data_IF_215997183594
#
_entry.id   IF_215997183594
#
_cell.length_a   1.000
_cell.length_b   1.000
_cell.length_c   1.000
_cell.angle_alpha   90.00
_cell.angle_beta   90.00
_cell.angle_gamma   90.00
#
_symmetry.space_group_name_H-M   'P 1'
#
loop_
_entity.id
_entity.type
_entity.pdbx_description
1 polymer ?
2 water ?
#
# COMPACT_ATOMS: atom_id res chain seq x y z
N UNK A 4 -0.80 3.58 -36.75
CA UNK A 4 -1.20 4.83 -36.12
C UNK A 4 -1.72 4.60 -34.71
N UNK A 5 -2.73 3.74 -34.60
CA UNK A 5 -3.33 3.41 -33.31
C UNK A 5 -2.28 2.81 -32.36
N UNK A 6 -1.45 1.92 -32.89
CA UNK A 6 -0.43 1.25 -32.09
C UNK A 6 0.59 2.24 -31.53
N UNK A 7 1.07 3.13 -32.41
CA UNK A 7 2.07 4.11 -32.01
C UNK A 7 1.53 4.99 -30.88
N UNK A 8 0.27 5.42 -31.00
CA UNK A 8 -0.28 6.26 -29.95
C UNK A 8 -0.50 5.50 -28.65
N UNK A 9 -1.03 4.26 -28.73
CA UNK A 9 -1.22 3.45 -27.53
C UNK A 9 0.11 3.17 -26.82
N UNK A 10 1.15 3.00 -27.62
CA UNK A 10 2.50 2.82 -27.10
C UNK A 10 2.94 4.06 -26.32
N UNK A 11 2.72 5.23 -26.90
CA UNK A 11 3.05 6.47 -26.20
C UNK A 11 2.25 6.63 -24.90
N UNK A 12 0.97 6.30 -24.96
CA UNK A 12 0.12 6.33 -23.76
C UNK A 12 0.68 5.44 -22.65
N UNK A 13 1.08 4.23 -23.02
CA UNK A 13 1.60 3.28 -22.03
C UNK A 13 2.87 3.84 -21.40
N UNK A 14 3.76 4.36 -22.24
CA UNK A 14 5.02 4.92 -21.77
C UNK A 14 4.79 6.12 -20.85
N UNK A 15 3.87 7.01 -21.22
CA UNK A 15 3.60 8.16 -20.35
C UNK A 15 2.98 7.74 -18.99
N UNK A 16 2.16 6.70 -18.98
CA UNK A 16 1.55 6.19 -17.74
C UNK A 16 2.64 5.58 -16.85
N UNK A 17 3.48 4.74 -17.45
CA UNK A 17 4.62 4.19 -16.69
C UNK A 17 5.52 5.30 -16.11
N UNK A 18 5.80 6.36 -16.88
CA UNK A 18 6.61 7.46 -16.34
C UNK A 18 5.87 8.19 -15.19
N UNK A 19 4.56 8.41 -15.35
CA UNK A 19 3.82 9.13 -14.30
C UNK A 19 3.82 8.35 -12.98
N UNK A 20 3.81 7.03 -13.10
CA UNK A 20 3.80 6.13 -11.95
C UNK A 20 5.19 5.75 -11.45
N UNK A 21 6.21 6.29 -12.13
CA UNK A 21 7.62 5.96 -11.86
C UNK A 21 7.86 4.46 -11.80
N UNK A 22 7.32 3.75 -12.78
CA UNK A 22 7.46 2.31 -12.81
C UNK A 22 8.93 1.88 -12.75
N UNK A 23 9.23 0.93 -11.87
CA UNK A 23 10.59 0.41 -11.77
C UNK A 23 10.87 -0.56 -12.90
N UNK A 24 11.99 -0.37 -13.62
CA UNK A 24 12.34 -1.32 -14.68
C UNK A 24 12.38 -2.77 -14.16
N UNK A 25 12.07 -3.76 -15.00
CA UNK A 25 12.09 -5.14 -14.50
C UNK A 25 13.46 -5.51 -13.92
N UNK A 26 13.47 -6.26 -12.83
CA UNK A 26 14.71 -6.64 -12.17
C UNK A 26 15.51 -7.58 -13.08
N UNK A 27 16.75 -7.23 -13.40
CA UNK A 27 17.57 -8.04 -14.32
C UNK A 27 18.54 -8.92 -13.56
N UNK A 28 18.76 -8.60 -12.29
CA UNK A 28 19.75 -9.31 -11.50
C UNK A 28 19.46 -9.20 -10.02
N UNK A 29 20.13 -10.05 -9.25
CA UNK A 29 20.01 -9.94 -7.79
C UNK A 29 20.50 -8.57 -7.30
N UNK A 30 21.48 -7.99 -8.00
CA UNK A 30 21.95 -6.66 -7.66
C UNK A 30 20.78 -5.67 -7.68
N UNK A 31 19.97 -5.76 -8.73
CA UNK A 31 18.77 -4.91 -8.82
C UNK A 31 17.83 -5.03 -7.60
N UNK A 32 17.53 -6.27 -7.21
CA UNK A 32 16.63 -6.53 -6.10
C UNK A 32 17.20 -5.97 -4.80
N UNK A 33 18.46 -6.27 -4.52
CA UNK A 33 19.07 -5.78 -3.28
C UNK A 33 19.19 -4.26 -3.27
N UNK A 34 19.43 -3.67 -4.43
CA UNK A 34 19.53 -2.21 -4.52
C UNK A 34 18.20 -1.54 -4.19
N UNK A 35 17.11 -2.16 -4.62
CA UNK A 35 15.78 -1.63 -4.35
C UNK A 35 15.42 -1.73 -2.87
N UNK A 36 15.78 -2.84 -2.23
CA UNK A 36 15.55 -2.93 -0.79
C UNK A 36 16.36 -1.86 -0.08
N UNK A 37 17.64 -1.75 -0.41
CA UNK A 37 18.45 -0.73 0.27
C UNK A 37 17.91 0.70 0.05
N UNK A 38 17.49 1.00 -1.17
CA UNK A 38 17.00 2.33 -1.48
C UNK A 38 15.72 2.65 -0.69
N UNK A 39 14.83 1.68 -0.60
CA UNK A 39 13.55 1.97 0.02
C UNK A 39 13.67 2.01 1.54
N UNK A 40 14.58 1.21 2.07
CA UNK A 40 14.88 1.33 3.50
C UNK A 40 15.47 2.72 3.77
N UNK A 41 16.42 3.15 2.94
CA UNK A 41 17.02 4.48 3.15
C UNK A 41 16.00 5.61 3.01
N UNK A 42 15.05 5.43 2.08
CA UNK A 42 13.96 6.39 1.88
C UNK A 42 13.09 6.52 3.17
N UNK A 43 12.71 5.38 3.76
CA UNK A 43 11.95 5.36 4.99
C UNK A 43 12.72 6.11 6.11
N UNK A 44 14.01 5.81 6.24
CA UNK A 44 14.82 6.47 7.27
C UNK A 44 14.91 7.97 7.02
N UNK A 45 15.07 8.36 5.75
CA UNK A 45 15.16 9.77 5.43
C UNK A 45 13.87 10.52 5.74
N UNK A 46 12.72 9.87 5.55
CA UNK A 46 11.43 10.50 5.90
C UNK A 46 11.37 10.79 7.41
N UNK A 47 11.74 9.80 8.23
CA UNK A 47 11.82 10.02 9.68
C UNK A 47 12.77 11.16 10.03
N UNK A 48 13.99 11.13 9.51
CA UNK A 48 14.93 12.20 9.84
C UNK A 48 14.40 13.57 9.42
N UNK A 49 13.85 13.66 8.21
CA UNK A 49 13.39 14.95 7.71
C UNK A 49 12.21 15.51 8.52
N UNK A 50 11.41 14.61 9.07
CA UNK A 50 10.25 14.99 9.86
C UNK A 50 10.61 15.21 11.32
N UNK A 51 11.82 14.81 11.70
CA UNK A 51 12.24 14.82 13.09
C UNK A 51 11.46 13.85 13.95
N UNK A 52 10.92 12.77 13.38
CA UNK A 52 10.11 11.80 14.12
C UNK A 52 10.80 10.46 14.23
N UNK A 53 10.31 9.61 15.13
CA UNK A 53 11.02 8.36 15.42
C UNK A 53 10.18 7.12 15.18
N UNK A 54 8.87 7.26 15.03
CA UNK A 54 8.07 6.03 14.93
C UNK A 54 7.35 5.92 13.60
N UNK A 55 7.10 4.67 13.21
CA UNK A 55 6.43 4.29 11.94
C UNK A 55 5.19 3.48 12.33
N UNK A 56 4.10 3.70 11.59
CA UNK A 56 2.84 3.03 11.84
C UNK A 56 2.32 2.42 10.58
N UNK A 57 1.88 1.17 10.62
CA UNK A 57 1.36 0.50 9.41
C UNK A 57 0.33 -0.57 9.79
N UNK A 58 -0.85 -0.51 9.16
CA UNK A 58 -1.84 -1.58 9.29
C UNK A 58 -1.37 -2.83 8.56
N UNK A 59 -1.37 -3.96 9.28
CA UNK A 59 -0.99 -5.26 8.71
C UNK A 59 -2.24 -6.09 8.49
N UNK A 60 -2.59 -6.25 7.23
CA UNK A 60 -3.86 -6.84 6.83
C UNK A 60 -3.78 -8.34 6.63
N UNK A 61 -2.57 -8.84 6.38
CA UNK A 61 -2.38 -10.20 5.97
C UNK A 61 -1.99 -10.30 4.50
N UNK A 62 -2.09 -9.20 3.76
CA UNK A 62 -1.76 -9.23 2.35
C UNK A 62 -0.27 -9.01 2.12
N UNK A 63 0.22 -9.34 0.92
CA UNK A 63 1.66 -9.27 0.67
C UNK A 63 2.19 -7.82 0.65
N UNK A 64 1.35 -6.86 0.24
CA UNK A 64 1.84 -5.48 0.18
C UNK A 64 2.21 -4.94 1.56
N UNK A 65 1.30 -5.07 2.52
CA UNK A 65 1.62 -4.57 3.87
C UNK A 65 2.69 -5.46 4.53
N UNK A 66 2.76 -6.73 4.15
CA UNK A 66 3.82 -7.59 4.67
C UNK A 66 5.18 -7.06 4.20
N UNK A 67 5.28 -6.69 2.93
CA UNK A 67 6.54 -6.18 2.37
C UNK A 67 6.90 -4.82 2.97
N UNK A 68 5.94 -3.92 3.00
CA UNK A 68 6.19 -2.61 3.60
C UNK A 68 6.53 -2.75 5.09
N UNK A 69 5.93 -3.71 5.77
CA UNK A 69 6.19 -3.92 7.19
C UNK A 69 7.62 -4.43 7.41
N UNK A 70 8.05 -5.35 6.55
CA UNK A 70 9.43 -5.85 6.64
C UNK A 70 10.43 -4.72 6.39
N UNK A 71 10.16 -3.89 5.39
CA UNK A 71 11.06 -2.76 5.14
C UNK A 71 11.09 -1.84 6.36
N UNK A 72 9.92 -1.57 6.97
CA UNK A 72 9.84 -0.63 8.11
C UNK A 72 10.60 -1.17 9.33
N UNK A 73 10.46 -2.46 9.60
CA UNK A 73 11.08 -3.06 10.78
C UNK A 73 12.61 -3.05 10.61
N UNK A 74 13.08 -3.35 9.41
CA UNK A 74 14.53 -3.34 9.13
C UNK A 74 15.03 -1.89 9.25
N UNK A 75 14.25 -0.93 8.73
CA UNK A 75 14.65 0.49 8.77
C UNK A 75 14.88 0.96 10.21
N UNK A 76 13.97 0.66 11.12
CA UNK A 76 14.14 1.16 12.50
C UNK A 76 15.20 0.37 13.29
N UNK A 77 15.36 -0.93 13.00
CA UNK A 77 16.43 -1.70 13.60
C UNK A 77 17.77 -1.06 13.27
N UNK A 78 17.93 -0.70 12.01
CA UNK A 78 19.19 -0.09 11.53
C UNK A 78 19.40 1.26 12.19
N UNK A 79 18.33 2.05 12.25
CA UNK A 79 18.43 3.37 12.91
C UNK A 79 18.79 3.23 14.37
N UNK A 80 18.22 2.26 15.06
CA UNK A 80 18.60 2.14 16.48
C UNK A 80 20.09 1.77 16.61
N UNK A 81 20.54 0.87 15.75
CA UNK A 81 21.94 0.43 15.80
C UNK A 81 22.86 1.61 15.53
N UNK A 82 22.56 2.37 14.47
CA UNK A 82 23.46 3.46 14.05
C UNK A 82 23.43 4.66 14.98
N UNK A 83 22.23 5.01 15.42
CA UNK A 83 22.08 6.23 16.21
C UNK A 83 22.12 6.02 17.71
N UNK A 84 21.91 4.78 18.14
CA UNK A 84 21.84 4.48 19.55
C UNK A 84 20.53 4.95 20.19
N UNK A 85 19.65 5.52 19.38
CA UNK A 85 18.40 6.10 19.87
C UNK A 85 17.32 5.04 19.91
N UNK A 86 16.99 4.57 21.11
CA UNK A 86 16.03 3.50 21.27
C UNK A 86 14.58 3.93 21.02
N UNK A 87 14.33 5.22 20.80
CA UNK A 87 12.96 5.68 20.53
C UNK A 87 12.47 5.30 19.14
N UNK A 88 13.39 4.97 18.22
CA UNK A 88 12.97 4.53 16.88
C UNK A 88 12.17 3.24 17.04
N UNK A 89 10.95 3.23 16.51
CA UNK A 89 10.06 2.08 16.69
C UNK A 89 9.12 1.93 15.51
N UNK A 90 8.82 0.67 15.19
CA UNK A 90 7.79 0.33 14.21
C UNK A 90 6.62 -0.29 14.94
N UNK A 91 5.44 0.33 14.78
CA UNK A 91 4.20 -0.13 15.37
C UNK A 91 3.35 -0.75 14.27
N UNK A 92 3.19 -2.06 14.33
CA UNK A 92 2.28 -2.76 13.44
C UNK A 92 0.89 -2.73 14.03
N UNK A 93 -0.11 -2.44 13.21
CA UNK A 93 -1.47 -2.32 13.68
C UNK A 93 -2.36 -3.39 13.06
N UNK A 94 -2.99 -4.17 13.93
CA UNK A 94 -3.95 -5.19 13.55
C UNK A 94 -5.30 -4.52 13.50
N UNK A 95 -5.99 -4.65 12.38
CA UNK A 95 -7.31 -4.06 12.22
C UNK A 95 -8.27 -5.19 11.85
N UNK A 96 -8.71 -5.98 12.85
CA UNK A 96 -9.46 -7.21 12.63
C UNK A 96 -10.78 -7.01 11.94
N UNK A 97 -11.15 -7.99 11.12
CA UNK A 97 -12.47 -8.06 10.54
C UNK A 97 -12.84 -9.53 10.55
N UNK A 98 -13.71 -9.95 9.63
CA UNK A 98 -14.28 -11.29 9.68
C UNK A 98 -14.00 -12.16 8.46
N UNK A 99 -12.84 -11.97 7.83
CA UNK A 99 -12.43 -12.90 6.77
C UNK A 99 -11.41 -13.85 7.36
N UNK A 100 -11.81 -15.12 7.49
CA UNK A 100 -11.01 -16.15 8.15
C UNK A 100 -9.57 -16.20 7.63
N UNK A 101 -9.42 -16.42 6.33
CA UNK A 101 -8.10 -16.52 5.72
C UNK A 101 -7.27 -15.25 5.93
N UNK A 102 -7.95 -14.10 5.90
CA UNK A 102 -7.25 -12.84 6.09
C UNK A 102 -6.64 -12.75 7.47
N UNK A 103 -7.41 -13.13 8.49
CA UNK A 103 -6.96 -13.02 9.88
C UNK A 103 -5.84 -14.02 10.16
N UNK A 104 -5.97 -15.22 9.60
CA UNK A 104 -4.89 -16.21 9.67
C UNK A 104 -3.67 -15.68 8.94
N UNK A 105 -3.88 -15.09 7.77
CA UNK A 105 -2.77 -14.49 7.05
C UNK A 105 -2.17 -13.31 7.82
N UNK A 106 -3.03 -12.51 8.48
CA UNK A 106 -2.58 -11.39 9.28
C UNK A 106 -1.67 -11.85 10.43
N UNK A 107 -2.09 -12.90 11.12
CA UNK A 107 -1.30 -13.43 12.22
C UNK A 107 0.03 -13.94 11.70
N UNK A 108 -0.02 -14.70 10.60
CA UNK A 108 1.17 -15.22 9.96
C UNK A 108 2.08 -14.07 9.48
N UNK A 109 1.48 -12.98 9.01
CA UNK A 109 2.27 -11.82 8.59
C UNK A 109 2.95 -11.17 9.77
N UNK A 110 2.22 -10.99 10.86
CA UNK A 110 2.82 -10.42 12.07
C UNK A 110 3.97 -11.28 12.56
N UNK A 111 3.79 -12.59 12.48
CA UNK A 111 4.83 -13.52 12.92
C UNK A 111 6.07 -13.39 12.03
N UNK A 112 5.88 -13.00 10.78
CA UNK A 112 6.99 -12.86 9.84
C UNK A 112 7.77 -11.58 10.10
N UNK A 113 7.03 -10.51 10.37
CA UNK A 113 7.61 -9.16 10.56
C UNK A 113 8.36 -9.02 11.89
N UNK A 114 7.77 -9.58 12.95
CA UNK A 114 8.32 -9.45 14.32
C UNK A 114 8.52 -7.96 14.66
N UNK A 115 7.45 -7.20 14.46
CA UNK A 115 7.46 -5.75 14.64
C UNK A 115 7.84 -5.45 16.06
N UNK A 116 8.48 -4.30 16.26
CA UNK A 116 8.79 -3.88 17.62
C UNK A 116 7.58 -3.94 18.52
N UNK A 117 6.47 -3.43 18.01
CA UNK A 117 5.24 -3.32 18.78
C UNK A 117 4.03 -3.67 17.93
N UNK A 118 3.01 -4.27 18.55
CA UNK A 118 1.77 -4.57 17.86
C UNK A 118 0.61 -3.97 18.64
N UNK A 119 -0.25 -3.22 17.95
CA UNK A 119 -1.50 -2.76 18.56
C UNK A 119 -2.72 -3.23 17.78
N UNK A 120 -3.81 -3.52 18.49
CA UNK A 120 -5.04 -3.98 17.85
C UNK A 120 -6.14 -2.94 17.99
N UNK A 121 -6.72 -2.53 16.87
CA UNK A 121 -7.83 -1.61 16.89
C UNK A 121 -9.02 -2.23 16.19
N UNK A 122 -10.07 -2.49 16.95
CA UNK A 122 -11.34 -2.88 16.39
C UNK A 122 -12.13 -1.64 15.98
N UNK A 123 -12.25 -1.41 14.67
CA UNK A 123 -12.93 -0.24 14.19
C UNK A 123 -14.44 -0.44 14.08
N UNK A 124 -14.87 -1.68 14.28
CA UNK A 124 -16.29 -2.05 14.23
C UNK A 124 -17.24 -1.08 14.93
N UNK A 125 -17.00 -0.81 16.22
CA UNK A 125 -17.89 0.11 16.94
C UNK A 125 -17.93 1.53 16.33
N UNK A 126 -16.79 2.04 15.92
CA UNK A 126 -16.76 3.35 15.31
C UNK A 126 -17.48 3.40 13.94
N UNK A 127 -17.32 2.36 13.15
CA UNK A 127 -17.96 2.31 11.83
C UNK A 127 -19.49 2.22 12.03
N UNK A 128 -19.89 1.35 12.96
CA UNK A 128 -21.32 1.16 13.22
C UNK A 128 -21.94 2.45 13.78
N UNK A 129 -21.21 3.15 14.64
CA UNK A 129 -21.75 4.33 15.30
C UNK A 129 -21.85 5.52 14.34
N UNK A 130 -20.96 5.57 13.35
CA UNK A 130 -21.06 6.57 12.27
C UNK A 130 -22.25 6.23 11.36
N UNK A 131 -22.34 4.96 10.96
CA UNK A 131 -23.39 4.51 10.04
C UNK A 131 -24.77 4.87 10.52
N UNK A 132 -24.94 4.66 11.82
CA UNK A 132 -26.20 4.88 12.48
C UNK A 132 -26.66 6.35 12.43
N UNK A 133 -25.72 7.27 12.32
CA UNK A 133 -26.00 8.70 12.26
C UNK A 133 -26.08 9.26 10.84
N UNK A 134 -25.98 8.41 9.82
CA UNK A 134 -26.01 8.88 8.42
C UNK A 134 -27.36 8.57 7.78
N UNK A 135 -28.26 9.54 7.79
CA UNK A 135 -29.56 9.35 7.17
C UNK A 135 -29.39 8.98 5.69
N UNK A 136 -28.28 9.40 5.07
CA UNK A 136 -28.09 9.11 3.65
C UNK A 136 -27.95 7.61 3.35
N UNK A 137 -27.65 6.81 4.38
CA UNK A 137 -27.57 5.36 4.18
C UNK A 137 -28.92 4.72 4.13
N UNK A 138 -29.94 5.45 4.59
CA UNK A 138 -31.28 4.86 4.67
C UNK A 138 -31.88 4.69 3.28
N UNK A 139 -32.35 3.48 2.99
CA UNK A 139 -32.95 3.19 1.70
C UNK A 139 -32.03 2.88 0.55
N UNK A 140 -30.72 2.90 0.78
CA UNK A 140 -29.78 2.60 -0.29
C UNK A 140 -29.94 1.17 -0.77
N UNK A 141 -29.77 0.96 -2.07
CA UNK A 141 -29.74 -0.40 -2.58
C UNK A 141 -28.61 -1.16 -1.91
N UNK A 142 -28.78 -2.46 -1.71
CA UNK A 142 -27.79 -3.22 -0.92
C UNK A 142 -26.38 -3.18 -1.49
N UNK A 143 -26.21 -3.36 -2.80
CA UNK A 143 -24.86 -3.31 -3.37
C UNK A 143 -24.21 -1.95 -3.13
N UNK A 144 -24.97 -0.88 -3.30
CA UNK A 144 -24.40 0.46 -3.06
C UNK A 144 -24.11 0.69 -1.58
N UNK A 145 -25.01 0.23 -0.72
CA UNK A 145 -24.82 0.33 0.74
C UNK A 145 -23.53 -0.39 1.18
N UNK A 146 -23.37 -1.63 0.73
CA UNK A 146 -22.14 -2.35 1.08
C UNK A 146 -20.88 -1.61 0.60
N UNK A 147 -20.94 -1.01 -0.60
CA UNK A 147 -19.79 -0.27 -1.12
C UNK A 147 -19.50 0.97 -0.27
N UNK A 148 -20.55 1.73 0.04
CA UNK A 148 -20.37 2.94 0.84
C UNK A 148 -19.86 2.56 2.25
N UNK A 149 -20.42 1.51 2.84
CA UNK A 149 -19.97 1.10 4.17
C UNK A 149 -18.52 0.57 4.11
N UNK A 150 -18.20 -0.17 3.03
CA UNK A 150 -16.82 -0.60 2.83
C UNK A 150 -15.82 0.53 2.81
N UNK A 151 -16.19 1.65 2.17
CA UNK A 151 -15.28 2.78 2.15
C UNK A 151 -15.21 3.55 3.44
N UNK A 152 -16.31 3.60 4.19
CA UNK A 152 -16.26 4.09 5.58
C UNK A 152 -15.22 3.29 6.37
N UNK A 153 -15.27 1.97 6.25
CA UNK A 153 -14.33 1.08 6.98
C UNK A 153 -12.89 1.40 6.56
N UNK A 154 -12.66 1.55 5.25
CA UNK A 154 -11.28 1.85 4.82
C UNK A 154 -10.80 3.19 5.38
N UNK A 155 -11.70 4.17 5.41
CA UNK A 155 -11.30 5.50 5.89
C UNK A 155 -11.11 5.52 7.41
N UNK A 156 -11.95 4.80 8.17
CA UNK A 156 -11.73 4.76 9.61
C UNK A 156 -10.47 3.95 9.96
N UNK A 157 -10.08 2.97 9.12
CA UNK A 157 -8.78 2.34 9.34
C UNK A 157 -7.68 3.40 9.21
N UNK A 158 -7.78 4.30 8.22
CA UNK A 158 -6.82 5.41 8.10
C UNK A 158 -6.84 6.26 9.39
N UNK A 159 -8.03 6.66 9.80
CA UNK A 159 -8.11 7.52 10.99
C UNK A 159 -7.43 6.89 12.23
N UNK A 160 -7.59 5.58 12.38
CA UNK A 160 -7.00 4.85 13.51
C UNK A 160 -5.49 4.87 13.43
N UNK A 161 -4.96 4.63 12.24
CA UNK A 161 -3.49 4.67 12.08
C UNK A 161 -2.93 6.07 12.35
N UNK A 162 -3.63 7.09 11.84
CA UNK A 162 -3.18 8.48 12.08
C UNK A 162 -3.29 8.87 13.57
N UNK A 163 -4.30 8.36 14.28
CA UNK A 163 -4.39 8.61 15.72
C UNK A 163 -3.18 8.00 16.46
N UNK A 164 -2.80 6.78 16.11
CA UNK A 164 -1.64 6.13 16.72
C UNK A 164 -0.38 6.91 16.40
N UNK A 165 -0.25 7.33 15.15
CA UNK A 165 0.92 8.09 14.76
C UNK A 165 0.96 9.43 15.51
N UNK A 166 -0.18 10.08 15.67
CA UNK A 166 -0.20 11.36 16.38
C UNK A 166 0.13 11.19 17.84
N UNK A 167 -0.37 10.10 18.42
CA UNK A 167 -0.07 9.80 19.83
C UNK A 167 1.43 9.54 20.05
N UNK A 168 2.05 8.85 19.09
CA UNK A 168 3.39 8.37 19.28
C UNK A 168 4.44 9.12 18.46
N UNK A 169 4.10 10.25 17.84
CA UNK A 169 5.06 11.03 17.08
C UNK A 169 5.55 10.25 15.89
N UNK A 170 4.62 9.73 15.10
CA UNK A 170 5.00 8.89 13.99
C UNK A 170 4.54 9.32 12.59
N UNK A 171 5.07 8.61 11.61
CA UNK A 171 4.64 8.69 10.20
C UNK A 171 3.82 7.44 9.86
N UNK A 172 2.77 7.62 9.07
CA UNK A 172 1.96 6.51 8.59
C UNK A 172 2.48 6.02 7.23
N UNK A 173 2.81 4.73 7.16
CA UNK A 173 3.21 4.07 5.94
C UNK A 173 1.99 3.60 5.15
N UNK A 174 1.99 3.84 3.84
CA UNK A 174 0.98 3.29 2.94
C UNK A 174 1.61 2.25 2.03
N UNK A 175 0.78 1.35 1.50
CA UNK A 175 1.28 0.25 0.69
C UNK A 175 1.08 0.40 -0.80
N UNK A 176 0.71 1.60 -1.25
CA UNK A 176 0.50 1.75 -2.70
C UNK A 176 1.76 1.40 -3.54
N UNK A 177 1.51 0.77 -4.69
CA UNK A 177 2.57 0.47 -5.65
C UNK A 177 1.96 0.71 -7.02
N UNK A 178 2.76 0.52 -8.06
CA UNK A 178 2.31 0.93 -9.42
C UNK A 178 1.13 0.10 -9.95
N UNK A 179 1.08 -1.19 -9.61
CA UNK A 179 -0.02 -2.05 -10.08
C UNK A 179 -1.35 -1.68 -9.42
N UNK A 180 -1.28 -1.26 -8.17
CA UNK A 180 -2.49 -0.75 -7.51
C UNK A 180 -2.85 0.62 -8.05
N UNK A 181 -1.84 1.47 -8.19
CA UNK A 181 -2.05 2.87 -8.56
C UNK A 181 -2.66 3.05 -9.96
N UNK A 182 -2.18 2.25 -10.92
CA UNK A 182 -2.64 2.42 -12.28
C UNK A 182 -4.18 2.17 -12.41
N UNK A 183 -4.70 1.34 -11.53
CA UNK A 183 -6.14 0.99 -11.59
C UNK A 183 -6.95 1.84 -10.59
N UNK A 184 -6.26 2.62 -9.79
CA UNK A 184 -6.94 3.39 -8.75
C UNK A 184 -7.60 2.49 -7.72
N UNK A 185 -6.95 1.36 -7.44
CA UNK A 185 -7.49 0.28 -6.63
C UNK A 185 -7.21 0.55 -5.16
N UNK A 186 -7.79 1.64 -4.67
CA UNK A 186 -7.63 2.05 -3.28
C UNK A 186 -8.74 3.06 -3.00
N UNK A 187 -9.08 3.20 -1.74
CA UNK A 187 -10.04 4.21 -1.34
C UNK A 187 -9.38 5.56 -1.19
N UNK A 188 -9.91 6.55 -1.89
CA UNK A 188 -9.43 7.89 -1.74
C UNK A 188 -9.58 8.37 -0.29
N UNK A 189 -8.51 8.86 0.31
CA UNK A 189 -8.48 9.26 1.73
C UNK A 189 -8.81 8.11 2.65
N UNK A 190 -8.65 6.87 2.17
CA UNK A 190 -8.63 5.70 3.04
C UNK A 190 -7.24 5.07 2.96
N UNK A 191 -7.09 3.92 2.31
CA UNK A 191 -5.74 3.34 2.27
C UNK A 191 -4.79 4.10 1.32
N UNK A 192 -5.33 5.01 0.49
CA UNK A 192 -4.50 5.91 -0.32
C UNK A 192 -3.85 6.99 0.52
N UNK A 193 -4.30 7.13 1.76
CA UNK A 193 -3.83 8.19 2.62
C UNK A 193 -2.70 7.73 3.57
N UNK A 194 -1.51 8.28 3.35
CA UNK A 194 -0.36 8.00 4.18
C UNK A 194 0.61 9.17 4.06
N UNK A 195 1.67 9.10 4.87
CA UNK A 195 2.75 10.07 4.79
C UNK A 195 3.86 9.64 3.82
N UNK A 196 4.11 8.34 3.70
CA UNK A 196 5.16 7.85 2.80
C UNK A 196 4.71 6.51 2.23
N UNK A 197 5.05 6.24 0.99
CA UNK A 197 4.62 5.04 0.28
C UNK A 197 5.88 4.37 -0.27
N UNK A 198 6.55 3.53 0.53
CA UNK A 198 7.86 3.00 0.13
C UNK A 198 7.80 1.91 -0.96
N UNK A 199 6.61 1.46 -1.36
CA UNK A 199 6.48 0.49 -2.45
C UNK A 199 6.16 1.19 -3.76
N UNK A 200 6.10 2.52 -3.76
CA UNK A 200 5.73 3.28 -4.96
C UNK A 200 6.55 2.88 -6.17
N UNK A 201 5.88 2.71 -7.31
CA UNK A 201 6.57 2.40 -8.55
C UNK A 201 6.73 0.92 -8.79
N UNK A 202 6.54 0.09 -7.77
CA UNK A 202 6.78 -1.36 -8.00
C UNK A 202 5.61 -2.02 -8.72
N UNK A 203 5.92 -2.90 -9.68
CA UNK A 203 4.91 -3.83 -10.19
C UNK A 203 4.56 -4.87 -9.12
N UNK A 204 3.40 -5.52 -9.23
CA UNK A 204 3.00 -6.51 -8.22
C UNK A 204 4.04 -7.62 -8.08
N UNK A 205 4.57 -8.13 -9.19
CA UNK A 205 5.54 -9.22 -9.09
C UNK A 205 6.84 -8.75 -8.43
N UNK A 206 7.11 -7.45 -8.51
CA UNK A 206 8.29 -6.86 -7.86
C UNK A 206 8.09 -6.73 -6.35
N UNK A 207 6.87 -6.36 -5.94
CA UNK A 207 6.54 -6.41 -4.53
C UNK A 207 6.80 -7.84 -4.00
N UNK A 208 6.31 -8.84 -4.71
CA UNK A 208 6.50 -10.22 -4.25
C UNK A 208 7.99 -10.58 -4.19
N UNK A 209 8.76 -10.10 -5.17
CA UNK A 209 10.18 -10.39 -5.20
C UNK A 209 10.85 -9.81 -3.98
N UNK A 210 10.48 -8.58 -3.61
CA UNK A 210 11.07 -7.99 -2.41
C UNK A 210 10.66 -8.76 -1.17
N UNK A 211 9.38 -9.13 -1.06
CA UNK A 211 8.93 -9.91 0.09
C UNK A 211 9.75 -11.19 0.24
N UNK A 212 10.02 -11.87 -0.86
CA UNK A 212 10.78 -13.13 -0.79
C UNK A 212 12.21 -12.85 -0.32
N UNK A 213 12.81 -11.80 -0.86
CA UNK A 213 14.17 -11.44 -0.51
C UNK A 213 14.27 -10.94 0.94
N UNK A 214 13.15 -10.47 1.47
CA UNK A 214 13.10 -9.93 2.85
C UNK A 214 12.78 -11.03 3.87
N UNK A 215 12.52 -12.25 3.39
CA UNK A 215 12.39 -13.40 4.29
C UNK A 215 10.96 -13.88 4.54
N UNK A 216 10.02 -13.44 3.72
CA UNK A 216 8.63 -13.86 3.85
C UNK A 216 8.46 -15.30 3.40
N UNK A 217 7.63 -16.09 4.10
CA UNK A 217 7.36 -17.47 3.66
C UNK A 217 6.60 -17.47 2.35
N UNK A 218 6.78 -18.51 1.54
CA UNK A 218 6.29 -18.51 0.17
C UNK A 218 4.77 -18.39 0.08
N UNK A 219 4.06 -19.02 1.01
CA UNK A 219 2.59 -18.95 1.04
C UNK A 219 2.05 -17.54 1.26
N UNK A 220 2.84 -16.67 1.91
CA UNK A 220 2.41 -15.29 2.07
C UNK A 220 2.81 -14.46 0.86
N UNK A 221 3.92 -14.83 0.23
CA UNK A 221 4.41 -14.08 -0.93
C UNK A 221 3.46 -14.24 -2.10
N UNK A 222 2.93 -15.44 -2.25
CA UNK A 222 2.01 -15.74 -3.33
C UNK A 222 0.56 -15.74 -2.85
N UNK A 223 0.33 -15.18 -1.67
CA UNK A 223 -1.03 -15.02 -1.14
C UNK A 223 -1.79 -14.02 -1.99
N UNK A 242 -10.27 -4.76 -12.65
CA UNK A 242 -11.49 -4.42 -13.39
C UNK A 242 -11.77 -5.49 -14.44
N UNK A 243 -11.60 -6.76 -14.04
CA UNK A 243 -11.64 -7.88 -14.96
C UNK A 243 -10.28 -8.08 -15.60
N UNK A 244 -9.25 -7.58 -14.93
CA UNK A 244 -7.89 -7.59 -15.44
C UNK A 244 -7.02 -8.22 -14.35
N UNK A 245 -5.97 -8.96 -14.70
CA UNK A 245 -5.15 -9.61 -13.70
C UNK A 245 -3.92 -8.81 -13.36
N UNK A 246 -3.26 -9.15 -12.26
CA UNK A 246 -2.03 -8.48 -11.94
C UNK A 246 -0.97 -8.80 -12.96
N UNK A 247 -0.97 -10.00 -13.53
CA UNK A 247 0.05 -10.33 -14.54
C UNK A 247 -0.15 -9.40 -15.74
N UNK A 248 -1.41 -9.15 -16.09
CA UNK A 248 -1.69 -8.23 -17.19
C UNK A 248 -1.24 -6.78 -16.88
N UNK A 249 -1.58 -6.34 -15.67
CA UNK A 249 -1.23 -4.99 -15.21
C UNK A 249 0.27 -4.80 -15.24
N UNK A 250 1.00 -5.77 -14.70
CA UNK A 250 2.46 -5.67 -14.71
C UNK A 250 3.04 -5.65 -16.13
N UNK A 251 2.51 -6.51 -17.03
CA UNK A 251 2.95 -6.47 -18.41
C UNK A 251 2.72 -5.10 -19.02
N UNK A 252 1.53 -4.55 -18.83
CA UNK A 252 1.27 -3.18 -19.28
C UNK A 252 2.29 -2.17 -18.73
N UNK A 253 2.53 -2.20 -17.43
CA UNK A 253 3.45 -1.25 -16.79
C UNK A 253 4.86 -1.37 -17.35
N UNK A 254 5.25 -2.59 -17.71
CA UNK A 254 6.61 -2.79 -18.20
C UNK A 254 6.72 -2.76 -19.72
N UNK A 255 5.61 -2.46 -20.39
CA UNK A 255 5.60 -2.35 -21.84
C UNK A 255 5.76 -3.68 -22.56
N UNK A 256 5.37 -4.76 -21.89
CA UNK A 256 5.50 -6.10 -22.45
C UNK A 256 4.19 -6.53 -23.11
N UNK A 257 4.23 -7.58 -23.95
CA UNK A 257 2.99 -7.91 -24.67
C UNK A 257 1.84 -8.33 -23.76
N UNK A 258 0.62 -7.89 -24.09
CA UNK A 258 -0.58 -8.32 -23.36
C UNK A 258 -1.75 -8.15 -24.28
N UNK A 259 -2.86 -8.81 -23.92
CA UNK A 259 -4.06 -8.69 -24.72
C UNK A 259 -4.51 -7.24 -24.89
N UNK A 260 -4.83 -6.90 -26.13
CA UNK A 260 -5.18 -5.53 -26.47
C UNK A 260 -6.38 -5.09 -25.66
N UNK A 261 -7.33 -6.00 -25.45
CA UNK A 261 -8.51 -5.63 -24.67
C UNK A 261 -8.13 -5.28 -23.22
N UNK A 262 -7.13 -5.96 -22.67
CA UNK A 262 -6.75 -5.64 -21.29
C UNK A 262 -6.06 -4.29 -21.23
N UNK A 263 -5.20 -4.00 -22.22
CA UNK A 263 -4.55 -2.69 -22.25
C UNK A 263 -5.61 -1.58 -22.31
N UNK A 264 -6.67 -1.82 -23.07
CA UNK A 264 -7.75 -0.84 -23.19
C UNK A 264 -8.43 -0.58 -21.86
N UNK A 265 -8.73 -1.64 -21.13
CA UNK A 265 -9.38 -1.48 -19.84
C UNK A 265 -8.45 -0.79 -18.85
N UNK A 266 -7.17 -1.14 -18.87
CA UNK A 266 -6.22 -0.48 -17.96
C UNK A 266 -6.13 1.02 -18.25
N UNK A 267 -6.01 1.38 -19.52
CA UNK A 267 -5.91 2.79 -19.87
C UNK A 267 -7.19 3.56 -19.49
N UNK A 268 -8.34 2.95 -19.74
CA UNK A 268 -9.62 3.60 -19.46
C UNK A 268 -9.83 3.76 -17.94
N UNK A 269 -9.34 2.78 -17.19
CA UNK A 269 -9.44 2.83 -15.74
C UNK A 269 -8.50 3.87 -15.16
N UNK A 270 -7.28 3.89 -15.67
CA UNK A 270 -6.32 4.92 -15.29
C UNK A 270 -6.89 6.32 -15.51
N UNK A 271 -7.41 6.58 -16.71
CA UNK A 271 -7.97 7.90 -16.94
C UNK A 271 -9.13 8.25 -15.97
N UNK A 272 -10.02 7.29 -15.72
CA UNK A 272 -11.20 7.55 -14.90
C UNK A 272 -10.82 7.85 -13.46
N UNK A 273 -9.70 7.28 -13.02
CA UNK A 273 -9.30 7.37 -11.62
C UNK A 273 -8.18 8.42 -11.39
N UNK A 274 -7.90 9.28 -12.37
CA UNK A 274 -6.78 10.23 -12.22
C UNK A 274 -6.93 11.13 -10.97
N UNK A 275 -8.18 11.46 -10.65
CA UNK A 275 -8.41 12.38 -9.51
C UNK A 275 -7.95 11.75 -8.19
N UNK A 276 -7.88 10.43 -8.13
CA UNK A 276 -7.39 9.76 -6.92
C UNK A 276 -5.87 9.89 -6.74
N UNK A 277 -5.18 10.21 -7.83
CA UNK A 277 -3.72 10.31 -7.82
C UNK A 277 -3.22 11.74 -7.91
N UNK A 278 -4.15 12.67 -7.69
CA UNK A 278 -3.83 14.10 -7.67
C UNK A 278 -4.32 14.73 -6.41
N UNK A 279 -3.80 15.93 -6.12
CA UNK A 279 -4.32 16.78 -5.08
C UNK A 279 -5.76 17.26 -5.42
N UNK A 280 -6.48 17.81 -4.43
CA UNK A 280 -7.85 18.28 -4.74
C UNK A 280 -7.86 19.27 -5.89
N UNK A 281 -8.91 19.22 -6.70
CA UNK A 281 -8.97 20.16 -7.82
C UNK A 281 -9.13 21.58 -7.31
N UNK A 282 -8.52 22.50 -8.06
CA UNK A 282 -8.56 23.92 -7.75
C UNK A 282 -8.76 24.74 -9.04
N UNK A 283 -9.40 25.92 -8.92
CA UNK A 283 -9.64 26.71 -10.14
C UNK A 283 -8.35 27.28 -10.73
#
# INVERSE_FOLDING_TARGET
MAHHHHHHMQQIQRDIAQALQVQPPFQSEADVQAQIARRIAFIQQCLKDSGLKTLVLGISGGVDSLTAGLLAQRAVEQLREQTGDQAYRFIAVRLPYQVQQDEADAQASLATIRADEEQTVNIGPSVKALAEQLEALEGLEPAKSDFVIGNIKARIRMVAQYAIAGARGGLVIGTDHAAEAVMGFFTKFGDGACDLAPLSGLAKHQVRALARALGAPENLVEKIPTADLEDLRPGHPDEASHGVTYAEIDAFLHGQPLREEAARVIVDTYHKTQHKRELPKAP
#
